data_IF_701661301434
#
_entry.id   IF_701661301434
#
_cell.length_a   1.000
_cell.length_b   1.000
_cell.length_c   1.000
_cell.angle_alpha   90.00
_cell.angle_beta   90.00
_cell.angle_gamma   90.00
#
_symmetry.space_group_name_H-M   'P 1'
#
loop_
_entity.id
_entity.type
_entity.pdbx_description
1 polymer ?
#
# COMPACT_ATOMS: atom_id res chain seq x y z
N UNK A 1 -3.30 1.98 -15.42
CA UNK A 1 -1.72 1.13 -15.94
C UNK A 1 -2.16 -0.13 -15.28
N UNK A 2 -1.31 -1.03 -15.80
CA UNK A 2 -0.97 -1.97 -15.36
C UNK A 2 0.58 -2.50 -14.76
N UNK A 3 0.57 -3.65 -13.72
CA UNK A 3 1.71 -4.11 -13.48
C UNK A 3 2.75 -4.11 -13.86
N UNK A 4 2.66 -4.89 -15.29
CA UNK A 4 3.77 -5.21 -16.36
C UNK A 4 4.35 -3.73 -16.73
N UNK A 5 3.48 -2.83 -16.78
CA UNK A 5 4.37 -1.60 -17.44
C UNK A 5 5.61 -1.19 -16.25
N UNK A 6 5.65 -1.42 -14.86
CA UNK A 6 6.72 -1.68 -13.89
C UNK A 6 7.91 -2.93 -13.74
N UNK A 7 7.38 -3.32 -15.11
CA UNK A 7 8.55 -4.73 -15.16
C UNK A 7 10.22 -3.85 -15.04
N UNK A 8 10.73 -3.24 -15.67
CA UNK A 8 11.80 -3.20 -15.80
C UNK A 8 12.49 -2.28 -14.08
N UNK A 9 11.01 -1.37 -13.79
CA UNK A 9 11.30 -0.87 -12.35
C UNK A 9 11.60 -2.05 -10.89
N UNK A 10 10.90 -3.13 -11.21
CA UNK A 10 11.41 -4.18 -10.62
C UNK A 10 12.37 -5.18 -10.64
N UNK A 11 12.81 -5.31 -11.81
CA UNK A 11 13.89 -5.69 -12.66
C UNK A 11 15.30 -4.97 -12.28
N UNK A 12 14.67 -3.79 -12.01
CA UNK A 12 16.23 -2.55 -11.52
C UNK A 12 16.60 -3.32 -9.60
N UNK A 13 15.68 -3.74 -8.72
CA UNK A 13 16.21 -3.65 -7.44
C UNK A 13 16.89 -4.44 -7.49
N UNK A 14 18.34 -4.08 -6.80
CA UNK A 14 19.41 -4.30 -6.91
C UNK A 14 19.49 -5.49 -5.16
N UNK A 15 18.30 -5.34 -4.68
CA UNK A 15 18.36 -5.79 -3.29
C UNK A 15 19.18 -5.54 -1.88
N UNK A 16 19.12 -4.47 -2.53
CA UNK A 16 20.50 -3.50 -1.50
C UNK A 16 19.99 -3.06 0.30
N UNK A 17 18.66 -3.55 0.11
CA UNK A 17 18.08 -2.99 1.51
C UNK A 17 17.87 -1.18 2.17
N UNK A 18 18.21 -1.00 0.73
CA UNK A 18 17.77 0.73 0.98
C UNK A 18 16.56 1.08 1.58
N UNK A 19 15.34 0.40 0.68
CA UNK A 19 14.50 0.65 0.96
C UNK A 19 13.59 0.38 2.77
N UNK A 20 14.42 -0.38 3.57
CA UNK A 20 14.38 -0.55 4.91
C UNK A 20 14.57 0.51 5.87
N UNK A 21 15.82 1.15 5.18
CA UNK A 21 16.26 2.28 6.30
C UNK A 21 16.05 4.32 5.47
N UNK A 22 16.30 4.91 6.64
CA UNK A 22 16.18 5.91 6.45
C UNK A 22 17.03 6.60 5.51
N UNK A 23 16.47 7.35 4.38
CA UNK A 23 17.15 7.80 3.16
C UNK A 23 18.06 8.78 3.47
N UNK A 24 19.10 8.95 2.83
CA UNK A 24 20.31 9.90 2.61
C UNK A 24 21.31 9.67 4.15
N UNK A 25 22.55 9.71 4.15
CA UNK A 25 23.64 9.34 5.08
C UNK A 25 23.79 10.69 6.21
N UNK A 26 22.50 11.09 6.40
CA UNK A 26 22.72 11.84 7.77
C UNK A 26 22.25 11.61 8.90
N UNK A 27 22.24 9.81 8.66
CA UNK A 27 21.90 8.94 10.19
C UNK A 27 22.88 8.84 10.82
N UNK A 28 22.13 9.37 12.23
CA UNK A 28 23.61 9.36 13.27
C UNK A 28 23.07 8.24 14.03
N UNK A 29 23.48 7.24 14.51
CA UNK A 29 23.86 5.94 15.08
C UNK A 29 22.90 4.85 14.49
N UNK A 30 22.77 3.99 15.55
CA UNK A 30 21.92 2.76 15.17
C UNK A 30 19.58 2.66 15.69
N UNK A 31 19.84 3.37 16.64
CA UNK A 31 18.49 3.36 17.05
C UNK A 31 16.95 3.58 16.77
N UNK A 32 17.23 4.79 15.87
CA UNK A 32 15.97 4.66 14.48
C UNK A 32 16.19 5.06 13.13
N UNK A 33 17.22 3.74 12.86
CA UNK A 33 17.54 3.49 11.15
C UNK A 33 16.69 3.35 10.35
N UNK A 34 15.57 2.26 10.83
CA UNK A 34 14.47 1.78 10.07
C UNK A 34 13.83 2.54 9.35
N UNK A 35 12.81 2.40 8.28
CA UNK A 35 12.18 3.17 7.64
C UNK A 35 10.94 2.48 7.70
N UNK A 36 11.25 1.52 7.22
CA UNK A 36 9.88 0.68 6.96
C UNK A 36 9.35 -0.13 8.14
N UNK A 37 8.31 0.21 8.91
CA UNK A 37 7.38 -0.34 9.59
C UNK A 37 6.76 -2.13 9.65
N UNK A 38 6.89 -2.59 7.96
CA UNK A 38 6.30 -3.70 7.91
C UNK A 38 7.37 -4.75 7.96
N UNK A 39 8.59 -4.32 7.21
CA UNK A 39 9.73 -5.42 7.41
C UNK A 39 10.20 -5.48 9.38
N UNK A 40 10.23 -3.97 9.94
CA UNK A 40 10.43 -3.84 10.89
C UNK A 40 9.79 -5.39 12.33
N UNK A 41 8.38 -4.81 11.67
CA UNK A 41 7.68 -5.87 12.48
C UNK A 41 8.05 -7.52 12.47
N UNK A 42 7.86 -7.53 11.05
CA UNK A 42 7.43 -8.74 10.72
C UNK A 42 9.05 -9.93 9.90
N UNK A 43 9.93 -9.30 10.00
CA UNK A 43 11.80 -9.62 10.06
C UNK A 43 11.55 -10.25 8.86
N UNK A 44 10.54 -10.45 8.06
CA UNK A 44 10.93 -11.45 6.46
C UNK A 44 11.16 -10.41 5.40
N UNK A 45 11.87 -11.18 4.47
CA UNK A 45 12.26 -10.48 3.05
C UNK A 45 11.03 -9.63 2.33
N UNK A 46 10.00 -10.85 2.25
CA UNK A 46 9.22 -10.16 1.74
C UNK A 46 8.01 -9.27 1.84
N UNK A 47 8.60 -8.76 3.33
CA UNK A 47 7.67 -8.14 4.14
C UNK A 47 8.41 -6.21 3.87
N UNK A 48 9.24 -6.57 3.29
CA UNK A 48 10.55 -5.31 2.73
C UNK A 48 9.96 -4.88 1.08
N UNK A 49 10.48 -2.89 0.88
CA UNK A 49 10.12 -3.03 -0.60
C UNK A 49 11.18 -3.63 -1.56
N UNK A 50 12.02 -3.86 -1.24
CA UNK A 50 12.23 -4.95 -2.75
C UNK A 50 12.37 -6.78 -1.95
N UNK A 51 11.57 -7.13 -1.42
CA UNK A 51 10.70 -8.60 -1.61
C UNK A 51 9.62 -8.25 -2.29
N UNK A 52 9.00 -7.75 -1.99
CA UNK A 52 7.48 -6.72 -2.89
C UNK A 52 7.90 -6.94 -4.38
N UNK A 53 9.01 -6.16 -4.94
CA UNK A 53 9.47 -6.41 -6.33
C UNK A 53 9.48 -7.34 -6.64
N UNK A 54 10.29 -8.60 -5.92
CA UNK A 54 10.33 -9.84 -6.14
C UNK A 54 9.24 -10.51 -6.47
N UNK A 55 8.28 -10.26 -5.93
CA UNK A 55 7.16 -10.98 -5.54
C UNK A 55 6.08 -10.08 -6.69
N UNK A 56 6.10 -9.03 -6.88
CA UNK A 56 5.68 -8.81 -8.43
C UNK A 56 6.17 -9.02 -9.55
N UNK A 57 7.74 -9.18 -9.70
CA UNK A 57 8.20 -10.19 -11.45
C UNK A 57 7.53 -11.58 -10.90
N UNK A 58 7.73 -12.17 -10.35
CA UNK A 58 7.14 -13.60 -9.86
C UNK A 58 5.54 -13.54 -10.54
N UNK A 59 4.55 -12.89 -9.84
CA UNK A 59 3.30 -12.58 -10.41
C UNK A 59 3.12 -12.26 -11.85
N UNK A 60 4.37 -11.52 -12.25
CA UNK A 60 4.04 -11.36 -13.95
C UNK A 60 4.76 -12.31 -14.90
N UNK A 61 5.48 -13.43 -14.05
CA UNK A 61 6.08 -14.55 -15.20
C UNK A 61 5.19 -15.73 -14.84
N UNK A 62 3.60 -15.38 -14.05
CA UNK A 62 3.02 -16.85 -13.77
C UNK A 62 3.82 -17.59 -12.92
N UNK A 63 4.53 -17.67 -12.10
CA UNK A 63 5.62 -18.34 -10.96
C UNK A 63 4.48 -18.63 -9.83
N UNK A 64 3.69 -17.25 -9.19
CA UNK A 64 2.97 -17.48 -7.76
C UNK A 64 1.90 -16.99 -8.83
N UNK A 65 0.64 -17.06 -7.89
CA UNK A 65 -1.01 -16.55 -7.78
C UNK A 65 -0.90 -15.67 -5.93
N UNK A 66 -2.50 -14.60 -6.24
CA UNK A 66 -2.72 -14.50 -5.27
C UNK A 66 -3.64 -15.37 -4.26
N UNK A 67 -2.09 -15.88 -3.39
CA UNK A 67 -2.70 -16.92 -2.17
C UNK A 67 -3.10 -16.02 -0.82
N UNK A 68 -3.80 -16.25 0.46
CA UNK A 68 -3.87 -15.81 1.94
C UNK A 68 -2.49 -15.25 1.90
N UNK A 69 -1.70 -15.89 2.04
CA UNK A 69 -0.34 -15.88 2.76
C UNK A 69 0.42 -14.29 1.69
N UNK A 70 -0.17 -14.20 0.84
CA UNK A 70 0.70 -13.19 -0.55
C UNK A 70 -0.27 -11.99 -0.16
N UNK A 71 -1.37 -12.35 -0.16
CA UNK A 71 -2.47 -10.77 0.83
C UNK A 71 -2.16 -10.68 2.09
N UNK A 72 -1.61 -11.18 2.87
CA UNK A 72 -0.81 -10.95 4.09
C UNK A 72 0.12 -9.86 3.84
N UNK A 73 1.51 -10.37 2.91
CA UNK A 73 2.63 -9.93 3.04
C UNK A 73 2.22 -8.20 2.10
N UNK A 74 1.74 -8.25 1.10
CA UNK A 74 1.06 -7.19 0.26
C UNK A 74 0.35 -6.06 1.55
N UNK A 75 -0.98 -6.66 1.77
CA UNK A 75 -1.54 -5.38 2.78
C UNK A 75 -1.20 -5.14 4.13
N UNK A 76 0.14 -6.10 4.46
CA UNK A 76 0.79 -5.07 5.57
C UNK A 76 1.83 -4.27 5.33
N UNK A 77 2.18 -3.96 4.05
CA UNK A 77 2.29 -2.63 3.87
C UNK A 77 1.28 -1.30 4.12
N UNK A 78 2.28 -0.20 5.04
CA UNK A 78 0.89 0.55 4.99
C UNK A 78 1.17 1.94 3.84
N UNK A 79 1.59 1.49 2.53
CA UNK A 79 2.07 2.45 1.54
C UNK A 79 2.54 4.33 2.08
N UNK A 80 3.55 4.07 3.12
CA UNK A 80 4.19 5.13 3.10
C UNK A 80 4.98 5.45 2.75
N UNK A 81 5.62 5.13 1.36
CA UNK A 81 6.31 5.61 0.71
C UNK A 81 7.68 5.89 1.12
N UNK A 82 8.09 5.35 2.24
CA UNK A 82 9.68 6.01 2.80
C UNK A 82 10.45 5.06 2.01
N UNK A 83 10.42 3.56 1.64
CA UNK A 83 11.17 3.03 0.67
C UNK A 83 11.05 3.71 -0.85
N UNK A 84 10.26 4.26 -1.17
CA UNK A 84 10.20 4.96 -2.65
C UNK A 84 11.18 5.91 -2.29
N UNK A 85 10.84 7.18 -1.46
CA UNK A 85 11.80 7.70 -1.13
C UNK A 85 13.44 7.46 -1.18
N UNK A 86 13.73 6.42 -0.43
CA UNK A 86 15.36 5.78 -0.34
C UNK A 86 15.70 4.93 -1.89
N UNK A 87 14.59 4.41 -2.44
CA UNK A 87 15.06 3.36 -3.86
C UNK A 87 15.50 4.73 -4.76
N UNK A 88 14.46 6.01 -4.79
CA UNK A 88 15.03 6.75 -5.80
C UNK A 88 16.10 7.34 -5.47
N UNK A 89 16.17 7.35 -4.37
CA UNK A 89 17.59 8.55 -3.65
C UNK A 89 19.01 7.72 -4.32
N UNK A 90 18.67 5.93 -4.07
CA UNK A 90 19.95 5.18 -4.30
C UNK A 90 19.99 4.90 -5.61
N UNK A 91 18.82 4.91 -6.59
CA UNK A 91 19.00 3.96 -7.96
C UNK A 91 18.03 5.07 -8.99
N UNK A 92 17.44 5.78 -8.50
CA UNK A 92 15.99 6.44 -9.46
C UNK A 92 15.23 5.73 -9.65
N UNK A 93 14.83 4.80 -8.99
CA UNK A 93 13.72 3.81 -9.15
C UNK A 93 11.66 3.68 -8.25
N UNK A 94 11.06 3.32 -8.76
CA UNK A 94 9.90 3.46 -8.10
C UNK A 94 9.19 2.18 -7.26
N UNK A 95 9.01 2.25 -6.32
CA UNK A 95 8.69 1.13 -5.47
C UNK A 95 7.19 1.48 -5.27
N UNK A 96 6.85 2.00 -4.98
CA UNK A 96 5.40 2.35 -4.24
C UNK A 96 4.36 1.79 -5.60
N UNK A 97 4.69 2.55 -6.69
CA UNK A 97 3.86 2.12 -7.82
C UNK A 97 3.63 0.84 -8.38
N UNK A 98 4.06 -0.23 -8.53
CA UNK A 98 4.29 -1.63 -8.56
C UNK A 98 3.66 -2.15 -7.65
N UNK A 99 3.99 -1.75 -5.91
CA UNK A 99 2.62 -2.34 -5.06
C UNK A 99 1.46 -1.80 -5.10
N UNK A 100 0.92 -0.65 -5.85
CA UNK A 100 -0.20 -0.23 -5.41
C UNK A 100 -0.89 -1.32 -6.69
N UNK A 101 -0.09 -1.29 -7.78
CA UNK A 101 -0.50 -2.61 -8.95
C UNK A 101 -0.86 -3.96 -8.65
N UNK A 102 0.38 -4.01 -7.90
CA UNK A 102 -0.21 -5.70 -7.10
C UNK A 102 -1.67 -5.64 -6.42
N UNK A 103 -1.93 -4.52 -5.94
CA UNK A 103 -2.79 -3.97 -4.69
C UNK A 103 -4.57 -4.39 -6.09
N UNK A 104 -4.33 -3.60 -6.68
CA UNK A 104 -5.26 -3.64 -8.08
C UNK A 104 -5.45 -4.39 -8.53
N UNK A 105 -4.65 -5.42 -9.01
CA UNK A 105 -5.23 -6.55 -10.25
C UNK A 105 -5.25 -8.28 -8.79
N UNK A 106 -4.64 -7.60 -7.49
CA UNK A 106 -5.29 -8.61 -6.80
C UNK A 106 -7.01 -8.52 -6.64
N UNK A 107 -7.65 -7.22 -6.54
CA UNK A 107 -8.86 -7.14 -6.13
C UNK A 107 -9.40 -7.46 -7.56
N UNK A 108 -8.91 -7.33 -8.77
CA UNK A 108 -9.47 -7.59 -9.91
C UNK A 108 -9.78 -8.96 -10.31
N UNK A 109 -8.95 -9.41 -9.40
CA UNK A 109 -8.34 -11.03 -9.45
C UNK A 109 -9.70 -12.18 -8.65
N UNK A 110 -10.02 -11.07 -7.85
CA UNK A 110 -10.70 -11.16 -6.78
C UNK A 110 -10.36 -11.86 -5.49
N UNK A 111 -9.00 -11.87 -5.57
CA UNK A 111 -7.97 -11.76 -3.75
C UNK A 111 -8.34 -10.57 -3.21
N UNK A 112 -9.30 -10.76 -2.46
CA UNK A 112 -9.91 -9.74 -1.42
C UNK A 112 -9.41 -10.40 -0.30
N UNK A 113 -9.81 -9.18 0.92
CA UNK A 113 -9.68 -9.34 2.38
C UNK A 113 -11.00 -9.00 3.43
N UNK A 114 -11.50 -9.73 4.65
CA UNK A 114 -12.68 -9.19 4.80
C UNK A 114 -13.40 -8.11 5.10
N UNK A 115 -11.83 -7.11 5.25
CA UNK A 115 -11.86 -5.93 5.86
C UNK A 115 -12.47 -4.94 4.58
N UNK A 116 -12.08 -4.87 3.74
CA UNK A 116 -12.32 -4.31 2.36
C UNK A 116 -13.66 -4.32 1.96
N UNK A 117 -14.56 -5.94 1.79
CA UNK A 117 -15.32 -6.38 1.39
C UNK A 117 -16.57 -5.62 2.36
N UNK A 118 -16.27 -5.77 3.67
CA UNK A 118 -17.08 -4.78 4.52
C UNK A 118 -17.39 -3.20 4.53
N UNK A 119 -15.60 -2.74 4.16
CA UNK A 119 -16.09 -1.36 3.94
C UNK A 119 -16.41 -1.19 2.29
N UNK A 120 -16.55 -1.80 1.22
CA UNK A 120 -16.85 -1.58 0.13
C UNK A 120 -18.39 -1.77 0.00
N UNK A 121 -19.27 -2.43 0.99
CA UNK A 121 -20.46 -2.71 1.14
C UNK A 121 -21.05 -1.45 2.34
N UNK A 122 -19.97 -0.97 3.19
CA UNK A 122 -21.16 0.13 3.42
C UNK A 122 -20.73 1.51 2.87
N UNK A 123 -20.09 1.64 2.10
CA UNK A 123 -19.42 2.48 0.89
C UNK A 123 -20.70 3.06 0.16
N UNK A 124 -21.20 1.17 -0.80
CA UNK A 124 -22.38 1.57 -1.18
C UNK A 124 -23.50 1.40 -0.76
N UNK A 125 -23.55 0.92 0.60
CA UNK A 125 -24.82 1.32 1.10
C UNK A 125 -25.10 2.37 1.67
N UNK A 126 -24.45 2.91 2.44
CA UNK A 126 -24.59 4.37 3.02
C UNK A 126 -23.76 5.79 2.48
N UNK A 127 -22.79 5.57 1.64
CA UNK A 127 -21.95 6.30 0.93
C UNK A 127 -21.39 6.39 1.67
N UNK A 128 -20.55 5.67 2.80
CA UNK A 128 -19.70 5.92 4.03
C UNK A 128 -18.61 4.47 3.86
N UNK A 129 -17.25 4.58 4.30
CA UNK A 129 -16.25 3.64 4.64
C UNK A 129 -16.53 2.90 6.05
N UNK A 130 -16.69 4.24 6.78
CA UNK A 130 -17.04 3.50 8.60
C UNK A 130 -18.49 3.66 8.59
N UNK A 131 -18.80 2.51 9.46
CA UNK A 131 -20.15 2.46 10.54
C UNK A 131 -19.63 3.46 10.89
N UNK A 132 -20.75 4.67 11.20
CA UNK A 132 -20.36 5.57 12.48
C UNK A 132 -21.79 6.60 12.63
N UNK A 133 -22.24 6.59 13.95
CA UNK A 133 -23.46 7.38 14.03
C UNK A 133 -23.07 8.63 13.66
N UNK A 134 -23.81 9.68 13.05
CA UNK A 134 -23.79 11.07 13.29
C UNK A 134 -23.90 12.03 13.98
N UNK A 135 -24.22 11.15 15.64
CA UNK A 135 -25.14 11.69 16.52
C UNK A 135 -23.63 12.91 16.98
N UNK A 136 -22.71 12.56 16.72
CA UNK A 136 -21.26 12.52 17.46
C UNK A 136 -21.35 14.80 16.63
N UNK A 137 -21.98 14.87 15.90
CA UNK A 137 -22.32 15.92 15.06
C UNK A 137 -23.16 16.78 15.79
N UNK A 138 -23.86 16.10 16.58
CA UNK A 138 -25.02 17.02 17.58
C UNK A 138 -24.61 18.11 18.47
N UNK A 139 -24.88 19.46 18.13
CA UNK A 139 -24.69 20.81 18.88
C UNK A 139 -23.23 21.26 18.01
N UNK A 140 -23.23 20.70 17.05
CA UNK A 140 -21.94 21.20 15.89
C UNK A 140 -22.76 22.58 14.80
N UNK A 141 -22.27 23.54 14.42
CA UNK A 141 -22.58 23.74 13.47
C UNK A 141 -21.89 23.52 11.93
N UNK A 142 -22.13 22.22 11.77
CA UNK A 142 -21.58 21.79 10.73
C UNK A 142 -22.98 21.24 9.84
N UNK A 143 -22.39 21.07 8.50
CA UNK A 143 -23.43 20.78 7.38
C UNK A 143 -23.96 18.86 7.49
N UNK A 144 -25.00 19.26 7.47
CA UNK A 144 -25.35 17.35 7.10
C UNK A 144 -25.45 17.05 5.79
N UNK A 145 -24.19 16.54 5.33
CA UNK A 145 -24.44 15.96 3.46
C UNK A 145 -25.04 14.51 3.24
N UNK A 146 -25.60 14.12 4.40
CA UNK A 146 -26.44 12.49 4.26
C UNK A 146 -27.79 13.38 4.07
N UNK A 147 -27.95 14.78 4.51
CA UNK A 147 -29.63 15.20 3.95
C UNK A 147 -29.57 16.33 3.39
N UNK A 148 -28.94 17.28 2.97
CA UNK A 148 -28.72 18.53 2.42
C UNK A 148 -27.69 18.23 0.93
N UNK A 149 -27.02 17.18 0.96
CA UNK A 149 -26.38 17.19 -0.64
C UNK A 149 -25.36 18.03 -0.47
N UNK A 150 -24.26 17.82 -1.37
CA UNK A 150 -23.34 18.57 -1.82
C UNK A 150 -22.95 18.95 -2.83
N UNK A 151 -22.70 20.09 -3.84
CA UNK A 151 -22.43 20.37 -5.03
C UNK A 151 -21.70 19.83 -5.45
N UNK A 152 -21.86 18.69 -6.43
CA UNK A 152 -20.98 17.79 -7.06
C UNK A 152 -20.14 18.40 -8.16
N UNK A 153 -19.11 18.59 -7.97
CA UNK A 153 -18.21 19.26 -9.65
C UNK A 153 -18.51 17.91 -10.34
N UNK A 154 -18.99 18.26 -11.63
CA UNK A 154 -19.24 17.41 -12.54
C UNK A 154 -18.91 17.83 -13.70
#
# INVERSE_FOLDING_TARGET
MGLAEYREEMLTCQRCSACKFIPLELVKGYRRVEICPSIKRFNFHAYSGGGRMAIGMALLEGRISYSQSLLEVLYNCQMCGGCDVSCKYAMDMEVLEPMGEMRIEAVEKGATIPVFEAMIKNLREEGRMVRSSLAWQDGLSTKDYDRDGAPTVF
#
